data_IF_671821796614
#
_entry.id   IF_671821796614
#
_cell.length_a   1.000
_cell.length_b   1.000
_cell.length_c   1.000
_cell.angle_alpha   90.00
_cell.angle_beta   90.00
_cell.angle_gamma   90.00
#
_symmetry.space_group_name_H-M   'P 1'
#
loop_
_entity.id
_entity.type
_entity.pdbx_description
1 polymer ?
#
# COMPACT_ATOMS: atom_id res chain seq x y z
N UNK A 1 11.62 7.01 14.91
CA UNK A 1 10.90 7.82 15.05
C UNK A 1 11.06 8.47 13.43
N UNK A 2 11.99 9.60 13.82
CA UNK A 2 12.51 10.59 12.54
C UNK A 2 12.59 9.32 11.27
N UNK A 3 12.71 8.42 11.31
CA UNK A 3 12.60 7.24 10.06
C UNK A 3 11.46 7.01 9.59
N UNK A 4 10.40 6.91 10.55
CA UNK A 4 9.17 6.02 10.27
C UNK A 4 8.22 7.06 8.77
N UNK A 5 8.44 8.44 8.91
CA UNK A 5 7.57 9.48 7.74
C UNK A 5 8.31 9.16 6.15
N UNK A 6 9.93 8.89 6.27
CA UNK A 6 10.69 8.79 5.54
C UNK A 6 10.68 7.25 4.73
N UNK A 7 10.92 6.21 5.15
CA UNK A 7 10.41 5.15 5.04
C UNK A 7 9.28 4.89 4.07
N UNK A 8 7.70 5.45 4.77
CA UNK A 8 6.93 5.76 3.63
C UNK A 8 6.64 6.77 2.84
N UNK A 9 7.12 7.55 2.79
CA UNK A 9 7.70 8.66 1.70
C UNK A 9 8.70 7.68 0.37
N UNK A 10 9.45 6.89 0.99
CA UNK A 10 10.10 6.70 0.05
C UNK A 10 9.39 5.47 -0.64
N UNK A 11 8.49 4.81 -0.05
CA UNK A 11 7.92 3.03 -0.68
C UNK A 11 7.34 4.13 -1.50
N UNK A 12 6.19 4.82 -1.34
CA UNK A 12 5.00 5.24 -1.86
C UNK A 12 6.06 6.05 -3.20
N UNK A 13 6.98 6.41 -3.66
CA UNK A 13 7.70 7.09 -4.49
C UNK A 13 8.01 5.92 -5.64
N UNK A 14 8.34 4.84 -4.79
CA UNK A 14 9.09 3.24 -5.19
C UNK A 14 7.43 2.95 -5.95
N UNK A 15 6.21 3.06 -5.70
CA UNK A 15 5.09 2.72 -6.67
C UNK A 15 4.55 3.44 -7.30
N UNK A 16 5.01 5.22 -7.80
CA UNK A 16 4.74 5.67 -8.85
C UNK A 16 5.80 4.95 -10.12
N UNK A 17 7.05 4.90 -9.76
CA UNK A 17 7.64 3.55 -10.71
C UNK A 17 6.84 2.51 -11.06
N UNK A 18 6.44 1.97 -10.63
CA UNK A 18 5.48 0.69 -10.80
C UNK A 18 4.55 0.97 -11.76
N UNK A 19 3.42 2.32 -11.09
CA UNK A 19 2.68 2.47 -11.64
C UNK A 19 2.81 3.17 -13.30
N UNK A 20 3.52 3.67 -13.22
CA UNK A 20 4.32 4.33 -14.90
C UNK A 20 4.77 3.00 -15.86
N UNK A 21 5.64 2.39 -15.03
CA UNK A 21 6.16 1.25 -15.88
C UNK A 21 5.31 0.54 -16.07
N UNK A 22 4.03 -0.21 -15.81
CA UNK A 22 3.57 -1.38 -16.17
C UNK A 22 3.99 -2.71 -16.05
N UNK A 23 4.58 -2.60 -14.55
CA UNK A 23 5.56 -3.62 -14.37
C UNK A 23 4.97 -5.18 -13.57
N UNK A 24 3.77 -4.91 -13.65
CA UNK A 24 2.82 -6.55 -13.01
C UNK A 24 2.51 -6.36 -11.75
N UNK A 25 2.75 -5.03 -11.20
CA UNK A 25 2.50 -5.11 -9.57
C UNK A 25 1.14 -4.14 -9.33
N UNK A 26 -0.15 -4.72 -10.58
CA UNK A 26 -1.85 -4.25 -10.54
C UNK A 26 -1.97 -5.63 -9.72
N UNK A 27 -3.52 -4.95 -9.62
CA UNK A 27 -4.64 -5.80 -8.67
C UNK A 27 -5.03 -7.50 -9.92
N UNK A 28 -6.37 -7.44 -9.29
CA UNK A 28 -7.20 -8.43 -9.57
C UNK A 28 -7.87 -7.55 -11.04
N UNK A 29 -8.70 -8.25 -12.05
CA UNK A 29 -9.14 -7.96 -13.00
C UNK A 29 -10.33 -7.28 -12.60
N UNK A 30 -10.65 -5.90 -13.13
CA UNK A 30 -11.80 -5.18 -12.96
C UNK A 30 -12.49 -4.98 -13.83
N UNK A 31 -13.83 -5.29 -14.29
CA UNK A 31 -14.68 -5.35 -15.23
C UNK A 31 -15.83 -4.66 -14.58
N UNK A 32 -15.58 -4.16 -13.41
CA UNK A 32 -16.95 -3.89 -12.66
C UNK A 32 -17.04 -1.61 -12.89
N UNK A 33 -18.38 -1.70 -13.19
CA UNK A 33 -17.91 -0.12 -13.51
C UNK A 33 -17.85 0.61 -12.37
N UNK A 34 -16.97 1.91 -12.76
CA UNK A 34 -16.85 3.00 -11.91
C UNK A 34 -17.90 3.22 -11.00
N UNK A 35 -17.66 3.00 -9.66
CA UNK A 35 -19.23 3.71 -8.97
C UNK A 35 -19.69 5.33 -8.73
N UNK A 36 -20.72 5.80 -9.02
CA UNK A 36 -21.36 6.78 -9.28
C UNK A 36 -20.52 8.49 -8.50
N UNK A 37 -20.24 7.61 -7.25
CA UNK A 37 -19.27 8.75 -6.02
C UNK A 37 -18.04 8.92 -6.60
N UNK A 38 -17.07 8.07 -7.73
CA UNK A 38 -15.77 8.56 -8.07
C UNK A 38 -16.03 8.94 -9.82
N UNK A 39 -17.39 9.43 -10.00
CA UNK A 39 -17.49 9.64 -11.79
C UNK A 39 -16.41 10.95 -11.81
N UNK A 40 -16.20 11.86 -10.60
CA UNK A 40 -15.10 12.59 -10.80
C UNK A 40 -13.62 12.43 -11.16
N UNK A 41 -13.50 11.05 -11.18
CA UNK A 41 -12.05 10.55 -11.05
C UNK A 41 -11.51 10.01 -12.71
N UNK A 42 -10.82 10.20 -13.13
CA UNK A 42 -10.27 10.23 -14.75
C UNK A 42 -10.03 8.35 -14.93
N UNK A 43 -10.83 7.40 -15.46
CA UNK A 43 -10.88 6.00 -15.36
C UNK A 43 -10.29 5.21 -15.12
N UNK A 44 -8.53 5.64 -15.70
CA UNK A 44 -7.62 4.64 -15.11
C UNK A 44 -7.15 4.77 -13.38
N UNK A 45 -7.77 5.64 -13.14
CA UNK A 45 -7.79 5.36 -11.47
C UNK A 45 -8.56 4.11 -10.92
N UNK A 46 -9.82 3.60 -11.18
CA UNK A 46 -10.52 2.79 -11.17
C UNK A 46 -10.30 1.67 -11.98
N UNK A 47 -10.11 1.12 -13.34
CA UNK A 47 -9.98 0.21 -14.08
C UNK A 47 -8.94 0.68 -15.00
N UNK A 48 -7.62 0.25 -15.43
CA UNK A 48 -6.67 0.34 -16.09
C UNK A 48 -6.00 -0.96 -16.69
N UNK A 49 -5.67 -0.58 -18.23
CA UNK A 49 -5.53 -1.73 -19.21
C UNK A 49 -3.58 -1.82 -19.10
N UNK A 50 -3.07 -1.03 -18.60
CA UNK A 50 -1.63 -0.74 -18.48
C UNK A 50 -0.96 -0.51 -20.03
N UNK A 51 -1.32 0.14 -20.86
CA UNK A 51 -0.98 0.46 -22.55
C UNK A 51 1.07 0.45 -22.29
N UNK A 52 1.50 0.15 -23.09
CA UNK A 52 3.18 -0.26 -22.96
C UNK A 52 3.88 -0.46 -22.09
N UNK A 53 3.03 -1.50 -21.17
CA UNK A 53 3.73 -2.34 -19.77
C UNK A 53 5.17 -2.93 -20.24
N UNK A 54 5.91 -2.88 -19.49
CA UNK A 54 7.69 -3.40 -19.49
C UNK A 54 7.42 -4.43 -19.38
N UNK A 55 6.50 -5.16 -18.89
CA UNK A 55 6.29 -6.45 -18.98
C UNK A 55 5.90 -7.36 -20.49
N UNK A 56 5.17 -6.58 -21.13
CA UNK A 56 4.86 -6.85 -22.93
C UNK A 56 3.39 -8.03 -22.51
N UNK A 57 2.46 -8.06 -21.53
CA UNK A 57 1.81 -8.52 -21.07
C UNK A 57 0.29 -8.10 -21.61
N UNK A 58 -0.35 -9.03 -21.83
CA UNK A 58 -2.08 -8.82 -22.91
C UNK A 58 -1.53 -8.90 -24.55
N UNK A 59 -2.41 -8.19 -25.14
CA UNK A 59 -2.43 -8.28 -26.52
C UNK A 59 -1.63 -6.88 -26.76
N UNK A 60 -1.17 -7.09 -28.67
CA UNK A 60 -0.88 -5.97 -29.19
C UNK A 60 -1.76 -5.13 -29.41
N UNK A 61 -1.25 -3.43 -29.37
CA UNK A 61 -1.81 -2.09 -29.47
C UNK A 61 -1.88 -2.33 -30.89
N UNK A 62 -3.32 -2.05 -31.63
CA UNK A 62 -3.01 -1.76 -33.29
C UNK A 62 -1.99 -1.11 -33.62
N UNK A 63 -1.19 -0.56 -35.06
CA UNK A 63 -0.74 -0.35 -34.98
C UNK A 63 1.00 0.58 -34.05
N UNK A 64 1.16 -0.62 -33.29
CA UNK A 64 2.15 0.02 -32.22
C UNK A 64 3.58 -1.16 -32.63
N UNK A 65 4.55 -0.44 -33.10
CA UNK A 65 5.77 -1.29 -34.09
C UNK A 65 6.81 -1.21 -32.64
N UNK A 66 7.38 -1.93 -32.08
CA UNK A 66 8.79 -2.00 -31.21
C UNK A 66 8.79 -2.69 -29.63
N UNK A 67 9.45 -2.45 -28.66
CA UNK A 67 9.41 -2.89 -27.17
C UNK A 67 8.23 -2.29 -26.88
N UNK A 68 7.58 -2.80 -25.53
CA UNK A 68 6.19 -2.93 -24.89
C UNK A 68 5.08 -2.50 -25.91
N UNK A 69 4.60 -2.89 -27.13
CA UNK A 69 3.76 -2.72 -27.78
C UNK A 69 2.12 -3.59 -27.24
N UNK A 70 2.34 -3.47 -26.01
CA UNK A 70 1.31 -4.87 -25.44
C UNK A 70 0.64 -4.07 -24.33
N UNK A 71 -0.78 -4.50 -24.42
CA UNK A 71 -1.54 -3.62 -23.14
C UNK A 71 -2.41 -5.13 -22.53
N UNK A 72 -2.50 -4.86 -21.14
CA UNK A 72 -3.70 -5.86 -20.85
C UNK A 72 -5.19 -6.24 -21.79
N UNK A 73 -5.72 -7.09 -22.17
CA UNK A 73 -7.03 -7.64 -22.44
C UNK A 73 -8.18 -7.00 -21.80
N UNK A 74 -7.92 -7.30 -20.95
CA UNK A 74 -8.74 -7.24 -19.70
C UNK A 74 -7.96 -6.26 -18.83
N UNK A 75 -9.09 -5.01 -17.97
CA UNK A 75 -8.24 -4.14 -17.13
C UNK A 75 -8.13 -4.44 -16.12
N UNK A 76 -7.37 -3.95 -15.00
CA UNK A 76 -7.54 -4.50 -13.74
C UNK A 76 -7.34 -3.49 -12.89
N UNK A 77 -7.57 -3.29 -11.11
CA UNK A 77 -7.31 -2.45 -10.24
C UNK A 77 -5.65 -1.91 -10.21
N UNK A 78 -5.59 -0.47 -10.47
CA UNK A 78 -4.29 -0.12 -10.11
C UNK A 78 -3.73 0.13 -9.11
N UNK A 79 -3.47 -1.37 -8.38
CA UNK A 79 -3.04 -1.10 -6.72
C UNK A 79 -1.69 -0.33 -6.77
N UNK A 80 -0.29 -0.37 -7.49
CA UNK A 80 0.77 0.84 -7.54
C UNK A 80 0.09 2.34 -7.29
N UNK A 81 -1.18 2.76 -7.76
CA UNK A 81 -1.81 4.03 -7.75
C UNK A 81 -2.31 4.04 -6.44
N UNK A 82 -2.93 3.19 -5.43
CA UNK A 82 -3.94 2.88 -4.50
C UNK A 82 -3.00 3.17 -3.28
N UNK A 83 -1.85 1.89 -3.73
CA UNK A 83 -0.32 2.07 -2.91
C UNK A 83 0.31 3.38 -2.30
N UNK A 84 0.55 4.09 -4.02
CA UNK A 84 0.80 5.26 -3.32
C UNK A 84 0.05 6.31 -2.63
N UNK A 85 -1.42 6.92 -3.22
CA UNK A 85 -2.20 6.99 -2.53
C UNK A 85 -1.80 7.03 -0.97
N UNK A 86 -2.13 5.89 -0.38
CA UNK A 86 -2.31 5.47 0.57
C UNK A 86 -1.11 6.11 1.53
N UNK A 87 0.25 5.34 0.91
CA UNK A 87 1.46 5.94 1.32
C UNK A 87 1.79 7.70 1.41
N UNK A 88 1.46 8.35 0.72
CA UNK A 88 0.92 9.82 0.66
C UNK A 88 0.22 10.25 2.02
N UNK A 89 -1.03 10.00 1.92
CA UNK A 89 -1.89 10.36 3.46
C UNK A 89 -1.32 9.46 4.41
N UNK A 90 -0.61 8.31 4.92
CA UNK A 90 0.06 8.06 5.69
C UNK A 90 1.43 8.75 6.51
N UNK A 91 2.14 8.98 5.79
CA UNK A 91 3.27 10.30 5.23
C UNK A 91 2.59 11.46 5.90
N UNK A 92 1.74 11.87 5.07
CA UNK A 92 0.63 13.17 6.02
C UNK A 92 0.56 13.17 7.08
N UNK A 93 -0.27 12.67 7.41
CA UNK A 93 -0.78 11.66 9.09
C UNK A 93 0.64 11.96 10.01
N UNK A 94 1.63 10.89 9.55
CA UNK A 94 2.94 10.85 10.46
C UNK A 94 3.55 12.27 10.51
N UNK A 95 4.07 13.01 9.42
CA UNK A 95 4.40 14.29 9.60
C UNK A 95 3.63 15.32 10.58
N UNK A 96 2.23 15.20 10.39
CA UNK A 96 1.44 15.87 11.29
C UNK A 96 1.43 15.93 12.40
N UNK A 97 1.91 14.09 12.80
CA UNK A 97 1.64 13.79 14.13
C UNK A 97 3.18 13.92 14.89
N UNK A 98 4.37 14.11 14.09
CA UNK A 98 5.77 14.12 14.53
C UNK A 98 5.71 15.12 15.49
N UNK A 99 5.45 16.55 15.30
CA UNK A 99 5.54 17.50 16.46
C UNK A 99 4.74 17.35 17.55
N UNK A 100 3.67 16.61 17.40
CA UNK A 100 2.50 16.80 18.54
C UNK A 100 2.79 15.41 19.37
N UNK A 101 3.83 14.76 19.13
CA UNK A 101 3.91 13.24 19.67
C UNK A 101 5.47 13.37 20.00
N UNK A 102 5.82 13.40 21.75
CA UNK A 102 7.01 13.50 22.50
C UNK A 102 7.51 12.70 22.69
N UNK A 103 6.39 11.37 22.70
CA UNK A 103 6.79 9.95 22.97
C UNK A 103 7.79 9.17 22.60
N UNK A 104 9.39 8.63 22.62
CA UNK A 104 10.05 8.31 21.79
C UNK A 104 9.53 6.69 21.26
N UNK A 105 9.65 6.44 20.04
CA UNK A 105 9.27 5.01 19.58
C UNK A 105 7.60 5.35 19.37
N UNK A 106 6.66 5.86 19.96
CA UNK A 106 5.31 5.90 19.33
C UNK A 106 5.29 6.60 18.02
N UNK A 107 5.73 7.02 17.58
CA UNK A 107 5.78 7.89 16.30
C UNK A 107 5.84 6.67 15.36
N UNK A 108 6.82 5.69 15.58
CA UNK A 108 7.29 4.46 14.91
C UNK A 108 6.63 3.40 14.85
N UNK A 109 5.96 3.32 16.19
CA UNK A 109 5.04 1.97 16.57
C UNK A 109 3.90 2.38 15.19
N UNK A 110 3.19 3.61 15.66
CA UNK A 110 1.83 3.88 14.71
C UNK A 110 2.19 3.92 13.12
N UNK A 111 3.89 3.75 12.78
CA UNK A 111 3.87 3.84 11.45
C UNK A 111 3.85 2.14 11.37
N UNK A 112 4.33 1.20 12.10
CA UNK A 112 4.02 -0.02 11.67
C UNK A 112 2.56 -0.66 11.51
N UNK A 113 2.16 -0.12 12.63
CA UNK A 113 0.31 -0.33 12.51
C UNK A 113 -0.21 0.01 11.06
N UNK A 114 0.02 1.42 10.87
CA UNK A 114 -0.28 1.71 9.42
C UNK A 114 0.15 1.32 7.82
N UNK A 115 1.32 1.21 7.83
CA UNK A 115 1.95 0.35 7.04
C UNK A 115 1.36 -0.87 7.14
N UNK A 116 1.63 -1.75 8.13
CA UNK A 116 0.54 -3.49 8.17
C UNK A 116 -0.65 -3.38 7.31
N UNK A 117 -1.32 -2.17 8.19
CA UNK A 117 -2.91 -2.07 7.74
C UNK A 117 -3.07 -2.13 6.10
N UNK A 118 -2.19 -1.19 5.30
CA UNK A 118 -2.24 -0.50 4.31
C UNK A 118 -1.82 -2.05 3.03
N UNK A 119 -0.53 -2.89 3.88
CA UNK A 119 -0.37 -4.15 2.89
C UNK A 119 -1.34 -5.14 3.03
N UNK A 120 -2.03 -5.48 4.22
CA UNK A 120 -3.04 -6.08 4.11
C UNK A 120 -4.14 -5.58 3.18
N UNK A 121 -4.56 -4.21 3.09
CA UNK A 121 -5.66 -3.64 2.39
C UNK A 121 -5.51 -4.14 0.80
N UNK A 122 -4.13 -3.64 -0.01
CA UNK A 122 -3.76 -4.17 -1.12
C UNK A 122 -4.06 -5.19 -1.40
N UNK A 123 -3.75 -6.40 -0.32
CA UNK A 123 -3.48 -7.87 -1.05
C UNK A 123 -4.63 -8.35 -1.17
N UNK A 124 -5.32 -7.97 -0.31
CA UNK A 124 -6.46 -8.41 -0.89
C UNK A 124 -7.41 -8.09 -2.11
N UNK A 125 -6.85 -6.67 -2.91
CA UNK A 125 -6.92 -6.58 -4.28
C UNK A 125 -5.98 -7.21 -5.03
N UNK A 126 -5.07 -7.68 -4.62
CA UNK A 126 -4.09 -9.07 -5.53
C UNK A 126 -4.38 -9.99 -5.44
N UNK A 127 -3.86 -10.78 -6.53
CA UNK A 127 -4.09 -12.20 -7.17
C UNK A 127 -2.48 -12.94 -6.11
N UNK A 128 -2.67 -13.02 -4.92
CA UNK A 128 -1.62 -13.44 -4.59
C UNK A 128 -1.89 -15.16 -3.97
N UNK A 129 -1.05 -16.12 -4.14
CA UNK A 129 -1.49 -17.46 -3.86
C UNK A 129 -1.46 -17.62 -2.75
N UNK A 130 -2.62 -18.75 -2.52
CA UNK A 130 -3.24 -18.95 -1.12
C UNK A 130 -1.96 -19.77 -0.90
N UNK A 131 -1.28 -19.73 0.15
CA UNK A 131 -0.62 -21.14 1.12
C UNK A 131 -1.68 -21.54 2.07
N UNK A 132 -1.36 -23.18 1.27
CA UNK A 132 -2.56 -24.22 2.11
C UNK A 132 -1.95 -24.49 3.16
N UNK A 133 -1.83 -24.14 4.84
CA UNK A 133 -1.65 -24.39 5.86
C UNK A 133 -3.00 -24.42 7.07
N UNK A 134 -3.36 -25.85 6.97
CA UNK A 134 -4.35 -25.90 8.60
C UNK A 134 -5.46 -25.16 8.01
N UNK A 135 -6.21 -25.35 6.81
CA UNK A 135 -7.58 -25.49 6.44
C UNK A 135 -8.01 -23.43 6.65
N UNK A 136 -6.82 -22.15 6.37
CA UNK A 136 -6.59 -21.75 6.58
C UNK A 136 -5.49 -20.88 5.41
N UNK A 137 -5.90 -20.24 4.97
CA UNK A 137 -4.65 -20.07 3.65
C UNK A 137 -4.39 -18.24 3.48
N UNK A 138 -3.87 -17.92 4.69
CA UNK A 138 -3.35 -16.12 4.35
C UNK A 138 -1.72 -16.71 3.60
N UNK A 139 -1.73 -15.14 3.14
CA UNK A 139 -0.69 -15.10 2.04
C UNK A 139 0.67 -14.88 2.63
N UNK A 140 1.66 -14.48 2.37
CA UNK A 140 2.97 -14.61 3.28
C UNK A 140 2.83 -12.76 3.59
N UNK A 141 2.27 -12.19 2.76
CA UNK A 141 2.19 -10.91 2.81
C UNK A 141 1.36 -10.35 4.11
N UNK A 142 0.27 -11.43 3.99
CA UNK A 142 -0.53 -10.98 5.39
C UNK A 142 -0.16 -11.35 6.14
N UNK A 143 0.89 -12.27 6.86
CA UNK A 143 1.30 -12.85 7.93
C UNK A 143 2.27 -12.13 7.85
N UNK A 144 3.44 -11.33 7.26
CA UNK A 144 4.02 -9.71 7.81
C UNK A 144 3.04 -8.90 8.02
N UNK A 145 1.79 -8.23 7.14
CA UNK A 145 1.22 -7.58 7.60
C UNK A 145 0.67 -7.19 9.06
N UNK A 146 0.39 -8.56 9.75
CA UNK A 146 -0.27 -9.04 10.83
C UNK A 146 0.85 -9.11 12.12
N UNK A 147 1.90 -9.27 11.69
CA UNK A 147 3.39 -9.01 12.22
C UNK A 147 3.50 -7.76 12.93
N UNK A 148 3.66 -7.01 11.48
CA UNK A 148 3.62 -5.52 11.59
C UNK A 148 2.77 -4.82 12.69
N UNK A 149 1.39 -5.54 12.39
CA UNK A 149 0.62 -4.40 13.21
C UNK A 149 0.25 -4.52 14.93
N UNK A 150 0.71 -6.38 15.02
CA UNK A 150 0.59 -6.83 16.24
C UNK A 150 2.09 -6.06 17.34
N UNK A 151 2.98 -5.96 16.32
CA UNK A 151 4.54 -5.37 16.89
C UNK A 151 4.36 -4.01 17.05
N UNK A 152 3.74 -2.95 15.92
CA UNK A 152 3.19 -1.78 16.44
C UNK A 152 2.44 -1.35 17.52
N UNK A 153 0.97 -2.27 17.53
CA UNK A 153 0.52 -2.22 18.87
C UNK A 153 0.92 -2.72 20.30
N UNK A 154 1.86 -3.52 20.23
CA UNK A 154 2.84 -3.85 21.91
C UNK A 154 3.72 -2.65 22.10
N UNK A 155 4.33 -1.58 20.51
CA UNK A 155 5.02 -0.72 20.75
C UNK A 155 4.51 0.40 21.60
N UNK A 156 3.79 0.53 21.18
CA UNK A 156 2.79 1.78 21.62
C UNK A 156 2.31 1.47 22.90
N UNK A 157 1.72 0.58 23.41
CA UNK A 157 1.31 0.19 24.75
C UNK A 157 2.34 0.39 25.72
N UNK A 158 3.62 -0.15 24.79
CA UNK A 158 4.61 -0.54 26.11
C UNK A 158 5.29 1.06 26.10
N UNK A 159 5.37 2.16 25.08
CA UNK A 159 5.84 3.31 25.55
C UNK A 159 5.42 4.30 26.01
N UNK A 160 3.95 4.22 25.80
CA UNK A 160 3.31 4.83 26.35
C UNK A 160 2.84 4.27 28.11
N UNK A 161 2.78 3.16 28.36
CA UNK A 161 3.55 2.56 29.83
C UNK A 161 4.70 3.28 30.73
N UNK A 162 5.95 3.18 29.77
CA UNK A 162 6.99 3.38 29.83
C UNK A 162 6.67 4.99 30.29
N UNK A 163 6.55 5.69 29.48
CA UNK A 163 6.47 7.38 29.56
C UNK A 163 5.13 7.39 31.07
N UNK A 164 4.26 7.26 30.91
CA UNK A 164 3.33 7.27 32.46
C UNK A 164 4.26 7.04 33.92
N UNK A 165 5.10 5.89 33.92
CA UNK A 165 6.51 5.76 34.70
C UNK A 165 7.26 6.81 34.97
N UNK A 166 7.82 7.36 33.74
CA UNK A 166 8.80 8.27 33.91
C UNK A 166 8.35 9.49 34.22
N UNK A 167 6.98 9.69 33.69
CA UNK A 167 6.04 11.20 34.39
C UNK A 167 4.86 10.95 34.67
N UNK A 168 4.50 10.61 35.88
CA UNK A 168 2.98 9.78 36.44
C UNK A 168 2.03 11.57 36.61
N UNK A 169 2.59 12.80 36.04
CA UNK A 169 2.12 14.12 36.29
C UNK A 169 1.87 14.59 35.14
N UNK A 170 1.69 13.80 33.60
CA UNK A 170 0.95 14.25 32.18
C UNK A 170 -0.52 12.72 32.16
N UNK A 171 -1.13 13.79 32.72
CA UNK A 171 -2.47 13.09 32.48
C UNK A 171 -3.62 14.26 31.92
#
# INVERSE_FOLDING_TARGET
>A
DVMAPVLIAGYGVGRIGCQVAGDGDWGIENTAPKPALLSFLPDWMWSYTYPHNVNSEGIPIADCVGKHCNQLAIPVFPTPFYETVMCLFIFALLWFLRKRISIPGLLFSIYLILNGMERFLIEQIRVNDRYHFLGLSPTQAEIIALLLVITGIAGCIWTIKRSRKINPGVG
#
